data_IF_073048179145
#
_entry.id   IF_073048179145
#
_cell.length_a   1.000
_cell.length_b   1.000
_cell.length_c   1.000
_cell.angle_alpha   90.00
_cell.angle_beta   90.00
_cell.angle_gamma   90.00
#
_symmetry.space_group_name_H-M   'P 1'
#
loop_
_entity.id
_entity.type
_entity.pdbx_description
1 polymer ?
#
# COMPACT_ATOMS: atom_id res chain seq x y z
N UNK A 1 16.99 4.69 7.02
CA UNK A 1 15.76 3.62 6.67
C UNK A 1 16.55 3.22 5.07
N UNK A 2 15.94 3.33 3.91
CA UNK A 2 16.64 2.68 2.56
C UNK A 2 17.69 3.33 2.17
N UNK A 3 17.77 4.72 2.40
CA UNK A 3 18.93 5.44 2.38
C UNK A 3 19.27 5.71 1.18
N UNK A 4 18.10 5.68 0.07
CA UNK A 4 18.03 6.21 -1.15
C UNK A 4 18.34 7.82 -1.97
N UNK A 5 19.86 7.47 -2.29
CA UNK A 5 20.03 8.70 -3.55
C UNK A 5 18.68 9.24 -4.44
N UNK A 6 18.55 8.17 -4.98
CA UNK A 6 17.62 8.67 -6.09
C UNK A 6 15.96 7.75 -5.92
N UNK A 7 15.21 8.57 -6.21
CA UNK A 7 13.82 8.42 -6.39
C UNK A 7 13.26 8.92 -7.99
N UNK A 8 12.90 7.52 -8.44
CA UNK A 8 12.34 8.36 -10.04
C UNK A 8 13.22 9.01 -11.08
N UNK A 9 14.19 8.53 -10.97
CA UNK A 9 15.38 9.38 -11.78
C UNK A 9 16.05 11.05 -11.10
N UNK A 10 15.48 11.28 -10.21
CA UNK A 10 15.69 12.72 -9.08
C UNK A 10 16.44 12.31 -7.69
N UNK A 11 17.24 12.85 -7.47
CA UNK A 11 17.76 13.02 -5.84
C UNK A 11 16.53 13.40 -4.99
N UNK A 12 16.65 11.94 -4.17
CA UNK A 12 16.12 12.42 -3.01
C UNK A 12 15.95 13.90 -2.04
N UNK A 13 14.52 13.96 -1.23
CA UNK A 13 14.40 15.20 -0.79
C UNK A 13 15.57 15.14 0.39
N UNK A 14 16.05 14.09 1.01
CA UNK A 14 17.55 14.42 2.08
C UNK A 14 18.71 14.58 1.36
N UNK A 15 18.65 14.08 -0.38
CA UNK A 15 20.36 14.60 -0.73
C UNK A 15 19.97 15.43 -1.53
N UNK A 16 18.82 16.26 -1.84
CA UNK A 16 18.55 17.29 -2.85
C UNK A 16 18.88 18.68 -1.74
N UNK A 17 18.41 18.36 -0.46
CA UNK A 17 18.33 19.54 0.61
C UNK A 17 19.10 19.11 1.68
N UNK A 18 18.61 18.79 2.65
CA UNK A 18 19.44 17.90 3.77
C UNK A 18 18.02 17.21 4.55
N UNK A 19 19.09 16.26 5.61
CA UNK A 19 17.64 15.31 6.34
C UNK A 19 16.60 16.03 7.56
N UNK A 20 17.00 17.06 8.06
CA UNK A 20 16.50 18.06 8.96
C UNK A 20 14.99 19.07 8.09
N UNK A 21 15.71 19.38 7.03
CA UNK A 21 14.09 19.42 5.58
C UNK A 21 13.54 18.26 5.76
N UNK A 22 14.13 16.92 5.08
CA UNK A 22 13.24 16.05 4.30
C UNK A 22 12.76 15.56 5.77
N UNK A 23 13.19 15.40 6.94
CA UNK A 23 11.94 14.80 7.66
C UNK A 23 11.07 16.42 8.30
N UNK A 24 11.25 17.20 8.43
CA UNK A 24 10.01 18.40 8.64
C UNK A 24 9.05 18.83 7.63
N UNK A 25 9.25 18.30 6.26
CA UNK A 25 8.69 17.99 4.82
C UNK A 25 7.61 16.85 5.04
N UNK A 26 7.92 15.50 5.55
CA UNK A 26 6.86 14.33 5.82
C UNK A 26 6.21 14.66 6.95
N UNK A 27 7.05 15.68 7.86
CA UNK A 27 5.59 15.69 8.89
C UNK A 27 4.57 16.58 8.78
N UNK A 28 5.03 17.41 7.93
CA UNK A 28 4.20 18.67 7.39
C UNK A 28 2.89 18.01 6.27
N UNK A 29 3.67 17.06 5.59
CA UNK A 29 2.47 16.54 4.39
C UNK A 29 1.97 15.40 4.92
N UNK A 30 2.09 15.01 6.30
CA UNK A 30 1.53 13.89 6.67
C UNK A 30 0.10 14.47 7.43
N UNK A 31 0.55 15.66 8.34
CA UNK A 31 -0.29 16.74 9.21
C UNK A 31 -1.35 17.43 7.91
N UNK A 32 -1.16 17.87 6.81
CA UNK A 32 -1.09 18.27 5.50
C UNK A 32 -2.44 17.49 5.51
N UNK A 33 -2.30 16.44 4.60
CA UNK A 33 -3.05 15.47 4.51
C UNK A 33 -4.69 15.24 5.75
N UNK A 34 -4.01 15.31 7.23
CA UNK A 34 -5.51 15.29 7.88
C UNK A 34 -5.73 16.36 8.18
N UNK A 35 -5.17 17.85 7.52
CA UNK A 35 -5.93 19.16 7.45
C UNK A 35 -6.79 18.89 6.55
N UNK A 36 -6.62 18.68 4.96
CA UNK A 36 -7.38 18.30 4.12
C UNK A 36 -8.41 17.96 4.31
N UNK A 37 -8.14 16.99 4.88
CA UNK A 37 -9.71 15.63 5.03
C UNK A 37 -10.57 16.45 6.21
N UNK A 38 -10.13 17.09 7.25
CA UNK A 38 -10.86 17.91 8.33
C UNK A 38 -11.74 19.03 7.85
N UNK A 39 -11.22 19.42 6.37
CA UNK A 39 -11.48 20.88 5.80
C UNK A 39 -13.13 21.08 5.22
N UNK A 40 -13.80 22.03 5.69
CA UNK A 40 -15.16 21.86 4.62
C UNK A 40 -15.81 21.84 3.72
N UNK A 41 -14.41 22.13 2.92
CA UNK A 41 -14.03 22.22 1.51
C UNK A 41 -14.46 20.73 0.87
N UNK A 42 -13.98 19.68 1.66
CA UNK A 42 -14.09 17.92 1.29
C UNK A 42 -15.06 17.79 1.22
N UNK A 43 -16.09 18.42 2.11
CA UNK A 43 -17.25 17.52 2.33
C UNK A 43 -18.23 18.74 3.64
N UNK A 44 -19.31 18.74 2.94
CA UNK A 44 -19.95 19.63 4.35
C UNK A 44 -20.53 18.95 4.94
N UNK A 45 -20.62 17.85 5.38
CA UNK A 45 -21.25 17.06 6.64
C UNK A 45 -19.98 16.38 7.43
N UNK A 46 -19.30 16.84 8.64
CA UNK A 46 -18.38 16.67 9.87
C UNK A 46 -18.39 14.72 9.76
N UNK A 47 -19.83 14.81 10.25
CA UNK A 47 -19.48 13.66 10.05
C UNK A 47 -18.52 12.90 9.51
N UNK A 48 -18.38 12.90 8.02
CA UNK A 48 -17.80 12.16 6.63
C UNK A 48 -16.61 12.56 6.76
N UNK A 49 -16.21 13.79 7.21
CA UNK A 49 -14.82 14.02 7.59
C UNK A 49 -14.25 13.40 8.86
N UNK A 50 -14.89 13.73 10.15
CA UNK A 50 -13.93 12.66 11.50
C UNK A 50 -13.95 11.41 10.73
N UNK A 51 -14.81 10.48 10.13
CA UNK A 51 -14.46 9.17 9.35
C UNK A 51 -13.38 8.88 8.48
N UNK A 52 -13.39 10.07 7.54
CA UNK A 52 -12.23 9.66 6.72
C UNK A 52 -10.86 10.08 7.59
N UNK A 53 -10.81 10.98 8.29
CA UNK A 53 -9.41 11.19 9.09
C UNK A 53 -9.58 10.22 9.75
N UNK A 54 -10.29 9.54 10.86
CA UNK A 54 -10.18 8.40 11.31
C UNK A 54 -9.70 7.10 10.77
N UNK A 55 -9.93 6.82 9.86
CA UNK A 55 -9.99 5.72 8.77
C UNK A 55 -8.41 6.04 8.29
N UNK A 56 -7.95 7.17 7.80
CA UNK A 56 -6.70 7.63 7.16
C UNK A 56 -5.83 7.61 8.77
N UNK A 57 -5.84 7.70 9.61
CA UNK A 57 -5.18 7.70 10.98
C UNK A 57 -4.85 6.37 11.44
N UNK A 58 -5.93 5.29 11.23
CA UNK A 58 -5.47 3.59 11.45
C UNK A 58 -5.01 3.35 10.31
N UNK A 59 -5.14 3.78 8.98
CA UNK A 59 -4.34 2.99 7.98
C UNK A 59 -3.10 3.66 8.37
N UNK A 60 -2.31 4.67 8.27
CA UNK A 60 -1.14 5.43 8.58
C UNK A 60 0.00 5.11 9.56
N UNK A 61 -1.07 5.32 10.93
CA UNK A 61 -0.36 5.11 12.34
C UNK A 61 0.45 3.78 12.57
N UNK A 62 0.37 3.76 13.67
CA UNK A 62 1.36 2.64 14.34
C UNK A 62 0.60 1.64 14.43
N UNK A 63 -0.65 0.90 13.84
CA UNK A 63 -1.34 -0.28 13.63
C UNK A 63 -0.99 -0.82 12.27
N UNK A 64 -0.99 0.35 11.74
CA UNK A 64 -0.82 0.63 9.80
C UNK A 64 0.52 0.55 9.44
N UNK A 65 0.12 1.69 8.58
CA UNK A 65 1.79 2.05 7.64
C UNK A 65 3.01 2.64 8.55
N UNK A 66 2.89 2.95 9.43
CA UNK A 66 4.24 3.48 10.44
C UNK A 66 4.43 2.58 11.17
N UNK A 67 3.52 1.06 11.49
CA UNK A 67 3.86 0.15 12.21
C UNK A 67 4.30 -1.43 11.69
N UNK A 68 4.24 -1.38 10.11
CA UNK A 68 4.52 -2.40 9.32
C UNK A 68 5.73 -1.64 8.99
N UNK A 69 6.13 -0.20 8.40
CA UNK A 69 7.21 0.16 8.37
C UNK A 69 8.67 -0.18 9.51
N UNK A 70 7.86 0.07 10.56
CA UNK A 70 8.86 0.06 11.92
C UNK A 70 9.40 -1.22 11.88
N UNK A 71 8.04 -2.32 11.44
CA UNK A 71 8.34 -4.02 11.69
C UNK A 71 9.78 -4.22 10.54
N UNK A 72 9.21 -3.87 9.65
CA UNK A 72 10.35 -4.16 8.14
C UNK A 72 11.96 -3.56 8.54
N UNK A 73 11.95 -2.75 8.84
CA UNK A 73 13.45 -2.35 9.75
C UNK A 73 13.51 -2.91 10.67
N UNK A 74 12.66 -3.54 11.54
CA UNK A 74 13.61 -4.43 12.94
C UNK A 74 13.75 -6.14 12.40
N UNK A 75 12.81 -6.34 11.17
CA UNK A 75 13.33 -7.51 10.47
C UNK A 75 14.12 -7.93 9.53
N UNK A 76 14.31 -6.92 8.56
CA UNK A 76 15.35 -6.70 8.22
C UNK A 76 16.51 -7.56 8.10
N UNK A 77 17.18 -7.86 7.50
CA UNK A 77 18.05 -9.31 7.20
C UNK A 77 17.75 -10.43 8.50
N UNK A 78 16.62 -10.43 9.37
CA UNK A 78 16.56 -11.41 10.33
C UNK A 78 15.33 -12.78 9.58
N UNK A 79 15.80 -13.91 10.31
CA UNK A 79 14.32 -14.94 9.83
C UNK A 79 13.22 -14.92 10.50
N UNK A 80 12.55 -14.60 9.49
CA UNK A 80 10.93 -14.67 10.02
C UNK A 80 9.85 -15.34 9.31
N UNK A 81 9.07 -15.73 9.59
CA UNK A 81 8.10 -16.87 9.11
C UNK A 81 7.09 -15.92 7.85
N UNK A 82 6.74 -16.83 6.88
CA UNK A 82 5.74 -16.43 5.70
C UNK A 82 4.98 -15.82 6.46
N UNK A 83 4.09 -16.00 7.19
CA UNK A 83 2.83 -15.20 8.12
C UNK A 83 3.47 -14.12 8.78
N UNK A 84 4.44 -14.04 9.22
CA UNK A 84 4.95 -12.44 9.52
C UNK A 84 5.29 -11.64 8.64
N UNK A 85 5.85 -12.11 7.57
CA UNK A 85 6.49 -11.31 6.26
C UNK A 85 5.16 -11.15 5.58
N UNK A 86 3.85 -11.49 5.42
CA UNK A 86 2.68 -10.95 4.93
C UNK A 86 2.28 -10.18 5.58
N UNK A 87 2.44 -9.95 7.33
CA UNK A 87 1.39 -8.85 8.25
C UNK A 87 1.98 -7.51 7.65
N UNK A 88 3.72 -8.00 7.57
CA UNK A 88 4.59 -6.42 7.47
C UNK A 88 4.16 -5.93 6.14
N UNK A 89 3.67 -6.54 5.10
CA UNK A 89 3.27 -6.35 3.84
C UNK A 89 1.84 -5.55 3.53
N UNK A 90 0.77 -5.88 4.65
CA UNK A 90 -0.50 -5.46 4.50
C UNK A 90 -0.39 -4.22 5.30
N UNK A 91 0.86 -4.12 6.78
CA UNK A 91 0.53 -3.21 7.33
C UNK A 91 1.22 -1.82 6.57
N UNK A 92 2.61 -2.35 6.00
CA UNK A 92 3.38 -1.11 5.26
C UNK A 92 2.52 -0.78 3.95
N UNK A 93 1.76 -1.47 3.34
CA UNK A 93 1.96 -1.28 2.04
C UNK A 93 -0.15 -1.18 1.87
N UNK A 94 -0.10 -2.47 2.33
CA UNK A 94 -2.03 -2.43 1.55
C UNK A 94 -2.96 -1.92 2.62
N UNK A 95 -2.43 -1.05 4.04
CA UNK A 95 -3.26 -0.62 4.46
C UNK A 95 -3.97 0.70 4.05
N UNK A 96 -3.19 1.75 3.21
CA UNK A 96 -3.24 2.90 2.24
C UNK A 96 -3.77 2.60 1.16
N UNK A 97 -3.61 1.42 0.86
CA UNK A 97 -4.27 1.20 -0.71
C UNK A 97 -6.43 0.87 -0.26
N UNK A 98 -6.06 0.41 1.11
CA UNK A 98 -7.35 0.24 1.30
C UNK A 98 -8.03 1.06 1.45
N UNK A 99 -7.46 1.88 2.31
CA UNK A 99 -7.96 3.48 2.64
C UNK A 99 -8.31 4.15 1.37
N UNK A 100 -7.75 4.06 0.14
CA UNK A 100 -7.82 4.89 -1.29
C UNK A 100 -8.95 4.22 -1.70
N UNK A 101 -9.52 3.10 -1.99
CA UNK A 101 -10.29 2.82 -2.27
C UNK A 101 -11.73 2.92 -1.51
N UNK A 102 -11.90 2.83 -0.19
CA UNK A 102 -12.37 2.81 1.16
C UNK A 102 -12.96 4.17 0.83
N UNK A 103 -11.88 5.15 0.68
CA UNK A 103 -12.67 6.82 1.10
C UNK A 103 -13.11 7.48 0.27
N UNK A 104 -13.45 7.59 -0.89
CA UNK A 104 -14.57 7.25 -2.25
C UNK A 104 -16.20 7.02 -2.07
N UNK A 105 -16.28 5.69 -0.68
CA UNK A 105 -17.18 5.88 -0.95
C UNK A 105 -17.99 6.15 0.77
N UNK A 106 -17.00 6.16 1.51
CA UNK A 106 -17.46 7.57 2.56
C UNK A 106 -17.53 8.79 2.18
N UNK A 107 -17.18 8.92 1.21
CA UNK A 107 -17.31 10.76 0.70
C UNK A 107 -18.94 10.57 -0.23
N UNK A 108 -18.66 9.25 -0.36
CA UNK A 108 -20.60 9.47 -0.92
C UNK A 108 -21.44 8.91 0.19
N UNK A 109 -21.48 8.78 1.12
CA UNK A 109 -21.87 8.66 2.13
C UNK A 109 -22.87 7.22 2.02
N UNK A 110 -21.93 6.53 1.26
CA UNK A 110 -22.83 4.59 0.57
C UNK A 110 -22.43 4.18 2.15
N UNK A 111 -23.65 3.99 2.80
CA UNK A 111 -23.37 3.06 4.21
C UNK A 111 -23.32 1.63 3.92
N UNK A 112 -23.85 0.98 3.02
CA UNK A 112 -23.84 -0.27 2.56
C UNK A 112 -22.57 -0.99 2.73
N UNK A 113 -22.87 -1.84 4.11
CA UNK A 113 -21.34 -2.30 4.59
C UNK A 113 -20.94 -3.22 3.64
N UNK A 114 -21.51 -3.97 3.10
CA UNK A 114 -20.95 -4.82 1.82
C UNK A 114 -20.07 -4.16 0.39
N UNK A 115 -20.46 -3.01 0.08
CA UNK A 115 -20.29 -2.29 -0.94
C UNK A 115 -18.53 -1.88 -0.15
N UNK A 116 -18.50 -1.67 1.15
CA UNK A 116 -17.52 -0.96 1.71
C UNK A 116 -16.70 -2.51 1.85
N UNK A 117 -17.11 -3.08 2.51
CA UNK A 117 -16.23 -4.56 2.68
C UNK A 117 -15.51 -4.66 1.19
N UNK A 118 -16.07 -5.05 -0.20
CA UNK A 118 -15.63 -5.42 -1.39
C UNK A 118 -14.90 -4.32 -1.50
N UNK A 119 -14.93 -3.15 -1.56
CA UNK A 119 -14.28 -2.04 -1.74
C UNK A 119 -12.36 -2.36 -0.64
N UNK A 120 -12.88 -2.61 0.58
CA UNK A 120 -11.42 -2.45 1.41
C UNK A 120 -10.88 -4.47 1.00
N UNK A 121 -11.36 -4.82 0.82
CA UNK A 121 -10.91 -6.43 0.36
C UNK A 121 -10.35 -6.22 -0.96
N UNK A 122 -10.75 -5.07 -2.04
CA UNK A 122 -10.18 -4.92 -3.35
C UNK A 122 -8.65 -4.00 -2.74
N UNK A 123 -8.87 -3.21 -2.43
CA UNK A 123 -7.53 -2.05 -2.05
C UNK A 123 -6.68 -3.22 -1.53
N UNK A 124 -6.94 -3.98 -0.22
CA UNK A 124 -6.42 -4.60 0.38
C UNK A 124 -5.45 -6.15 -0.20
N UNK A 125 -5.88 -6.15 -1.71
CA UNK A 125 -5.29 -7.23 -2.28
C UNK A 125 -4.41 -6.35 -3.54
N UNK A 126 -4.91 -5.15 -3.62
CA UNK A 126 -4.05 -4.31 -4.80
C UNK A 126 -2.68 -4.16 -3.93
N UNK A 127 -2.88 -3.73 -2.97
CA UNK A 127 -1.75 -3.50 -2.22
C UNK A 127 -0.91 -4.58 -2.16
N UNK A 128 -1.11 -5.51 -1.50
CA UNK A 128 -0.45 -6.58 -1.60
C UNK A 128 0.20 -7.17 -2.99
N UNK A 129 -0.92 -6.62 -4.14
CA UNK A 129 -0.17 -7.10 -5.54
C UNK A 129 0.78 -6.39 -5.79
N UNK A 130 0.48 -5.17 -5.74
CA UNK A 130 1.56 -3.96 -5.96
C UNK A 130 3.06 -4.34 -4.65
N UNK A 131 2.65 -4.58 -3.74
CA UNK A 131 4.05 -5.05 -3.24
C UNK A 131 5.05 -6.48 -3.57
N UNK A 132 4.09 -7.01 -3.86
CA UNK A 132 4.98 -8.57 -4.56
C UNK A 132 5.38 -8.31 -5.84
N UNK A 133 4.51 -7.72 -6.52
CA UNK A 133 5.25 -7.11 -7.84
C UNK A 133 6.82 -6.06 -7.67
N UNK A 134 7.12 -5.04 -6.48
CA UNK A 134 7.80 -4.69 -6.70
C UNK A 134 8.79 -5.53 -5.80
N UNK A 135 8.82 -6.28 -5.39
CA UNK A 135 9.80 -7.32 -4.36
C UNK A 135 10.45 -8.53 -5.80
N UNK A 136 9.79 -8.38 -7.06
CA UNK A 136 9.93 -8.65 -8.09
C UNK A 136 10.96 -7.91 -9.07
N UNK A 137 10.55 -6.80 -8.82
CA UNK A 137 11.68 -5.76 -10.19
C UNK A 137 12.72 -5.60 -8.84
N UNK A 138 12.98 -5.05 -7.70
CA UNK A 138 13.78 -5.23 -6.80
C UNK A 138 15.22 -6.45 -6.62
N UNK A 139 14.24 -7.93 -6.80
CA UNK A 139 15.37 -8.47 -6.94
C UNK A 139 15.39 -8.87 -8.23
N UNK A 140 14.98 -8.43 -9.87
CA UNK A 140 15.66 -8.50 -11.09
C UNK A 140 16.56 -7.32 -11.09
N UNK A 141 16.48 -6.04 -10.53
CA UNK A 141 17.30 -5.14 -10.73
C UNK A 141 18.66 -4.96 -9.99
N UNK A 142 18.56 -6.38 -8.92
CA UNK A 142 19.79 -6.66 -8.18
C UNK A 142 20.76 -7.54 -8.58
N UNK A 143 21.75 -6.82 -9.29
CA UNK A 143 22.93 -7.67 -9.72
C UNK A 143 24.04 -7.61 -8.20
N UNK A 144 23.60 -7.48 -7.28
CA UNK A 144 24.83 -7.31 -5.98
C UNK A 144 24.11 -7.74 -4.53
N UNK A 145 24.70 -8.33 -3.72
CA UNK A 145 23.97 -8.64 -2.58
C UNK A 145 22.92 -7.72 -0.82
N UNK A 146 22.35 -6.97 -1.76
CA UNK A 146 21.26 -5.93 -0.94
C UNK A 146 20.30 -6.60 -0.79
N UNK A 147 20.16 -8.18 -1.09
CA UNK A 147 18.96 -8.82 -1.04
C UNK A 147 18.68 -9.35 0.01
N UNK A 148 19.32 -9.33 1.06
CA UNK A 148 19.65 -10.00 2.19
C UNK A 148 18.82 -8.92 3.55
N UNK A 149 18.99 -7.90 3.11
CA UNK A 149 18.23 -6.86 4.06
C UNK A 149 17.20 -6.66 3.95
N UNK A 150 16.07 -7.07 2.86
CA UNK A 150 14.97 -6.63 2.79
C UNK A 150 13.95 -7.97 3.22
N UNK A 151 12.79 -7.18 3.81
CA UNK A 151 11.84 -8.41 3.88
C UNK A 151 10.94 -8.65 2.37
N UNK A 152 11.69 -9.33 1.26
CA UNK A 152 11.13 -10.07 0.37
C UNK A 152 10.29 -11.05 0.49
N UNK A 153 9.25 -11.43 -0.57
CA UNK A 153 8.94 -12.82 -0.79
C UNK A 153 9.45 -13.48 -1.18
N UNK A 154 10.55 -13.12 -2.25
CA UNK A 154 11.59 -14.17 -2.99
C UNK A 154 12.30 -14.73 -1.87
N UNK A 155 11.90 -15.07 -0.89
CA UNK A 155 12.80 -15.67 0.81
C UNK A 155 11.90 -16.97 0.71
N UNK A 156 11.00 -17.10 -0.01
CA UNK A 156 9.72 -17.80 0.42
C UNK A 156 9.15 -18.48 -0.42
N UNK A 157 8.53 -17.91 -1.76
CA UNK A 157 8.20 -18.42 -3.16
C UNK A 157 9.55 -18.11 -4.36
N UNK A 158 9.49 -18.76 -5.39
CA UNK A 158 9.73 -18.73 -6.90
C UNK A 158 8.86 -17.40 -7.21
N UNK A 159 9.20 -17.04 -8.61
CA UNK A 159 9.09 -15.82 -8.94
C UNK A 159 7.47 -16.52 -9.76
N UNK A 160 7.47 -17.58 -10.20
CA UNK A 160 6.04 -17.99 -10.61
C UNK A 160 5.20 -18.26 -9.67
N UNK A 161 5.26 -18.67 -8.20
CA UNK A 161 4.71 -18.50 -7.33
C UNK A 161 3.84 -17.52 -6.96
N UNK A 162 4.78 -16.45 -6.85
CA UNK A 162 4.65 -14.72 -6.40
C UNK A 162 3.84 -14.60 -7.69
N UNK A 163 3.64 -14.95 -8.86
CA UNK A 163 3.00 -14.16 -9.69
C UNK A 163 1.73 -15.22 -9.74
N UNK A 164 1.37 -16.43 -9.15
CA UNK A 164 0.01 -17.19 -9.09
C UNK A 164 -0.65 -16.06 -7.62
N UNK A 165 0.20 -16.13 -6.79
CA UNK A 165 0.09 -15.45 -5.58
C UNK A 165 -1.00 -14.41 -6.23
N UNK A 166 -0.30 -13.47 -6.93
CA UNK A 166 -1.06 -12.35 -7.00
C UNK A 166 -1.92 -12.01 -8.24
N UNK A 167 -2.12 -13.27 -9.01
CA UNK A 167 -3.78 -13.66 -9.71
C UNK A 167 -4.28 -14.00 -8.86
N UNK A 168 -4.39 -15.01 -7.61
CA UNK A 168 -5.24 -15.47 -6.80
C UNK A 168 -5.59 -14.09 -6.36
N UNK A 169 -5.28 -13.43 -5.51
CA UNK A 169 -5.46 -12.08 -5.08
C UNK A 169 -6.35 -11.39 -5.78
N UNK A 170 -6.00 -10.73 -7.16
CA UNK A 170 -6.93 -10.47 -8.26
C UNK A 170 -8.31 -11.17 -8.05
N UNK A 171 -8.16 -12.15 -8.69
CA UNK A 171 -9.76 -13.08 -8.85
C UNK A 171 -10.36 -12.84 -7.64
N UNK A 172 -9.88 -12.98 -6.09
CA UNK A 172 -10.37 -12.74 -5.04
C UNK A 172 -11.63 -11.60 -4.73
N UNK A 173 -10.93 -10.37 -5.16
CA UNK A 173 -11.36 -9.29 -5.24
C UNK A 173 -12.32 -8.91 -6.49
N UNK A 174 -12.13 -9.31 -7.37
CA UNK A 174 -12.96 -9.18 -9.08
C UNK A 174 -13.70 -10.25 -8.72
N UNK A 175 -14.08 -11.39 -8.68
CA UNK A 175 -14.87 -12.76 -8.92
C UNK A 175 -15.96 -12.59 -8.22
N UNK A 176 -17.19 -12.32 -8.46
CA UNK A 176 -18.37 -12.09 -8.06
C UNK A 176 -18.35 -10.93 -6.80
N UNK A 177 -17.59 -10.05 -7.49
CA UNK A 177 -18.01 -8.86 -7.14
C UNK A 177 -18.63 -8.20 -7.49
N UNK A 178 -19.84 -6.82 -6.98
CA UNK A 178 -20.70 -6.57 -7.58
C UNK A 178 -20.34 -4.90 -7.44
N UNK A 179 -19.16 -4.71 -7.19
CA UNK A 179 -18.67 -3.48 -7.74
C UNK A 179 -17.71 -3.43 -9.13
N UNK A 180 -16.77 -4.69 -8.50
CA UNK A 180 -15.49 -5.31 -9.12
C UNK A 180 -15.64 -6.49 -10.10
N UNK A 181 -17.16 -6.71 -10.51
CA UNK A 181 -16.76 -7.70 -11.40
C UNK A 181 -16.75 -7.84 -12.84
N UNK A 182 -17.38 -6.60 -12.98
CA UNK A 182 -16.93 -6.45 -14.54
C UNK A 182 -16.29 -6.43 -14.85
N UNK A 183 -15.99 -6.94 -16.34
CA UNK A 183 -14.42 -7.17 -16.84
C UNK A 183 -14.06 -5.80 -17.60
N UNK A 184 -15.01 -4.89 -17.63
CA UNK A 184 -14.75 -3.34 -17.90
C UNK A 184 -14.14 -2.49 -17.14
N UNK A 185 -14.22 -3.10 -15.71
CA UNK A 185 -14.09 -2.24 -14.40
C UNK A 185 -12.10 -1.76 -14.98
N UNK A 186 -12.15 -0.42 -14.88
CA UNK A 186 -10.77 0.15 -15.08
C UNK A 186 -10.27 -0.12 -13.92
N UNK A 187 -10.39 -0.56 -13.05
CA UNK A 187 -9.66 -0.70 -11.69
C UNK A 187 -9.40 -2.62 -11.68
N UNK A 188 -10.56 -3.14 -12.46
CA UNK A 188 -10.01 -4.39 -13.06
C UNK A 188 -9.09 -4.77 -13.67
N UNK A 189 -9.02 -3.80 -14.72
CA UNK A 189 -8.07 -4.07 -15.53
C UNK A 189 -6.79 -3.48 -14.67
N UNK A 190 -6.40 -2.77 -13.94
CA UNK A 190 -5.38 -2.09 -13.39
C UNK A 190 -4.48 -3.30 -12.17
N UNK A 191 -5.58 -3.99 -11.49
CA UNK A 191 -5.17 -5.34 -10.78
C UNK A 191 -4.32 -6.26 -11.47
N UNK A 192 -5.03 -6.50 -13.05
CA UNK A 192 -4.30 -7.79 -13.77
C UNK A 192 -3.37 -7.48 -14.25
N UNK A 193 -3.29 -6.00 -14.36
CA UNK A 193 -2.25 -5.71 -15.59
C UNK A 193 -0.76 -5.31 -14.20
N UNK A 194 -1.13 -5.40 -12.94
CA UNK A 194 -0.25 -5.15 -12.13
C UNK A 194 0.50 -6.35 -11.58
N UNK A 195 -0.45 -7.87 -11.40
CA UNK A 195 -0.69 -8.73 -11.57
C UNK A 195 -0.03 -9.72 -12.30
N UNK A 196 -0.01 -9.32 -13.32
CA UNK A 196 0.81 -10.46 -14.18
C UNK A 196 1.89 -9.00 -15.05
N UNK A 197 2.73 -8.33 -14.33
CA UNK A 197 3.92 -7.01 -14.57
C UNK A 197 5.19 -7.99 -14.66
N UNK A 198 5.50 -7.95 -15.62
CA UNK A 198 7.00 -8.40 -16.05
C UNK A 198 7.88 -7.45 -16.61
N UNK A 199 9.01 -7.12 -15.30
CA UNK A 199 9.79 -5.81 -15.67
C UNK A 199 8.83 -4.52 -15.60
#
# INVERSE_FOLDING_TARGET
MDDDDYRRGKLTTHKKFDEGTAILAGNSLLVLAFKILSDSKTHKNSKVRNNLVEQLALASGHLGLAGGQGDDIVHAGKKISKNHLCNIHINKTARLFEFCLLSPLLLANKSAVKIQNEARKFGLNLGLIFQATDDLIDYSESSSEKDSSLCNMRRFMSEAEIREYCISLANKCTDKSKLFGSKDNSLNKLIYSLASRTS
#
